data_IF_588308043960
#
_entry.id   IF_588308043960
#
_cell.length_a   1.000
_cell.length_b   1.000
_cell.length_c   1.000
_cell.angle_alpha   90.00
_cell.angle_beta   90.00
_cell.angle_gamma   90.00
#
_symmetry.space_group_name_H-M   'P 1'
#
loop_
_entity.id
_entity.type
_entity.pdbx_description
1 polymer ?
#
# COMPACT_ATOMS: atom_id res chain seq x y z
N UNK A 1 8.55 7.97 -8.44
CA UNK A 1 8.08 7.45 -6.65
C UNK A 1 9.24 6.58 -6.44
N UNK A 2 9.89 6.76 -4.91
CA UNK A 2 10.47 5.61 -4.45
C UNK A 2 9.69 5.04 -3.09
N UNK A 3 10.08 3.71 -2.76
CA UNK A 3 9.63 3.50 -1.97
C UNK A 3 10.76 3.57 -0.73
N UNK A 4 10.40 3.65 0.83
CA UNK A 4 11.08 3.76 1.53
C UNK A 4 10.62 2.91 2.75
N UNK A 5 11.28 2.20 3.42
CA UNK A 5 11.32 1.06 4.30
C UNK A 5 11.23 1.67 5.61
N UNK A 6 9.85 1.67 6.23
CA UNK A 6 9.56 1.73 7.77
C UNK A 6 9.47 0.67 8.44
N UNK A 7 9.52 -0.60 8.13
CA UNK A 7 9.70 -1.64 9.11
C UNK A 7 10.81 -0.98 10.58
N UNK A 8 10.46 -1.07 12.18
CA UNK A 8 10.86 -0.90 13.03
C UNK A 8 11.12 -2.54 13.52
N UNK A 9 12.70 -2.75 13.82
CA UNK A 9 12.54 -4.28 14.56
C UNK A 9 13.19 -3.74 15.78
N UNK A 10 13.04 -4.18 16.76
CA UNK A 10 13.65 -4.66 17.97
C UNK A 10 14.91 -5.44 17.79
N UNK A 11 16.16 -5.11 18.58
CA UNK A 11 17.37 -5.12 18.07
C UNK A 11 17.63 -7.35 18.24
N UNK A 12 16.70 -7.82 19.08
CA UNK A 12 16.57 -9.03 19.15
C UNK A 12 16.04 -9.84 18.68
N UNK A 13 14.89 -9.29 17.14
CA UNK A 13 14.62 -9.80 16.15
C UNK A 13 15.28 -10.83 15.54
N UNK A 14 15.08 -12.35 15.41
CA UNK A 14 15.78 -13.01 14.56
C UNK A 14 14.66 -13.20 12.89
N UNK A 15 13.47 -12.54 13.25
CA UNK A 15 12.11 -12.81 12.36
C UNK A 15 12.43 -11.55 11.47
N UNK A 16 12.55 -10.76 10.66
CA UNK A 16 12.54 -9.60 9.76
C UNK A 16 11.04 -9.10 9.66
N UNK A 17 10.10 -9.01 10.50
CA UNK A 17 8.91 -9.08 10.87
C UNK A 17 8.51 -8.49 11.84
N UNK A 18 7.82 -7.35 11.60
CA UNK A 18 6.38 -7.00 10.73
C UNK A 18 7.63 -6.13 9.47
N UNK A 19 7.06 -6.01 7.95
CA UNK A 19 7.56 -5.18 7.33
C UNK A 19 6.79 -4.02 6.80
N UNK A 20 7.11 -2.78 6.63
CA UNK A 20 6.04 -2.31 5.68
C UNK A 20 7.03 -1.21 5.21
N UNK A 21 6.45 -0.99 3.75
CA UNK A 21 7.29 0.20 3.01
C UNK A 21 6.05 0.51 2.88
N UNK A 22 6.42 2.62 2.64
CA UNK A 22 5.86 4.20 2.15
C UNK A 22 6.50 4.69 1.23
N UNK A 23 5.60 4.53 0.51
CA UNK A 23 5.67 5.74 -0.98
C UNK A 23 5.03 6.95 -0.80
N UNK A 24 5.43 7.67 -1.16
CA UNK A 24 4.77 9.34 -1.89
C UNK A 24 5.04 9.91 -2.95
N UNK A 25 3.45 10.00 -3.64
CA UNK A 25 3.18 11.09 -5.00
C UNK A 25 2.45 12.09 -4.40
N UNK A 26 3.50 13.25 -4.20
CA UNK A 26 2.63 14.19 -3.58
C UNK A 26 1.95 14.40 -2.62
N UNK A 27 1.54 14.75 -2.08
CA UNK A 27 0.44 14.29 -0.92
C UNK A 27 -0.22 12.63 -0.45
N UNK A 28 0.05 12.18 -1.91
CA UNK A 28 -0.72 10.94 -1.37
C UNK A 28 0.27 10.01 -0.78
N UNK A 29 -0.20 9.27 0.13
CA UNK A 29 0.67 8.76 1.20
C UNK A 29 0.41 7.07 0.38
N UNK A 30 0.74 6.24 0.01
CA UNK A 30 0.62 4.57 0.14
C UNK A 30 1.30 3.80 1.12
N UNK A 31 0.88 2.72 2.03
CA UNK A 31 1.63 2.35 2.48
C UNK A 31 1.13 0.72 2.27
N UNK A 32 2.21 -0.19 2.14
CA UNK A 32 2.02 -1.55 2.40
C UNK A 32 2.53 -2.27 3.49
N UNK A 33 1.58 -2.61 4.55
CA UNK A 33 2.42 -3.21 5.46
C UNK A 33 2.29 -4.91 6.17
N UNK A 34 2.67 -5.61 6.15
CA UNK A 34 3.11 -7.18 6.52
C UNK A 34 2.86 -7.40 8.31
N UNK A 35 1.65 -8.12 8.56
CA UNK A 35 1.48 -8.26 9.91
C UNK A 35 2.86 -9.77 10.46
N UNK A 36 3.20 -9.97 11.33
CA UNK A 36 3.52 -11.07 11.60
C UNK A 36 3.00 -12.11 12.04
N UNK A 37 1.35 -11.68 12.25
CA UNK A 37 0.44 -12.49 12.81
C UNK A 37 -0.91 -13.38 11.51
N UNK A 38 -0.09 -12.09 10.27
CA UNK A 38 -1.03 -12.75 9.26
C UNK A 38 -0.36 -13.70 8.88
N UNK A 39 -1.40 -14.20 7.39
CA UNK A 39 -0.75 -15.07 6.12
C UNK A 39 0.54 -14.30 5.93
N UNK A 40 1.79 -15.14 5.23
CA UNK A 40 2.60 -14.54 5.07
C UNK A 40 2.67 -14.00 3.40
N UNK A 41 1.52 -14.47 2.78
CA UNK A 41 1.08 -13.86 1.50
C UNK A 41 -0.01 -12.57 1.61
N UNK A 42 -0.23 -12.28 2.75
CA UNK A 42 -1.43 -11.03 3.36
C UNK A 42 -0.50 -9.84 3.61
N UNK A 43 -0.91 -8.99 2.70
CA UNK A 43 0.12 -7.36 3.02
C UNK A 43 -1.40 -6.44 3.10
N UNK A 44 -1.26 -5.76 3.55
CA UNK A 44 -2.27 -4.85 3.72
C UNK A 44 -1.97 -3.53 3.21
N UNK A 45 -3.03 -3.19 2.34
CA UNK A 45 -2.59 -1.43 2.00
C UNK A 45 -3.35 -0.81 2.68
N UNK A 46 -2.75 0.70 2.94
CA UNK A 46 -3.15 1.94 3.47
C UNK A 46 -2.85 2.55 2.89
N UNK A 47 -4.07 3.43 1.93
CA UNK A 47 -3.63 4.71 1.20
C UNK A 47 -5.03 5.18 1.55
N UNK A 48 -5.35 6.56 2.43
CA UNK A 48 -6.55 7.32 2.43
C UNK A 48 -6.69 8.44 1.74
N UNK A 49 -7.55 8.07 0.98
CA UNK A 49 -9.16 8.26 1.84
C UNK A 49 -9.54 6.89 1.23
N UNK A 50 -8.92 5.88 0.38
CA UNK A 50 -9.38 5.21 -0.66
C UNK A 50 -9.35 3.80 -0.03
N UNK A 51 -8.36 3.57 0.54
CA UNK A 51 -7.79 2.15 1.56
C UNK A 51 -7.47 2.44 2.59
N UNK A 52 -8.47 1.87 4.05
CA UNK A 52 -7.98 2.15 5.61
C UNK A 52 -7.03 0.65 6.02
N UNK A 53 -7.39 -0.13 5.48
CA UNK A 53 -6.52 -1.61 5.93
C UNK A 53 -7.08 -2.57 5.06
N UNK A 54 -6.95 -2.71 3.74
CA UNK A 54 -7.14 -3.64 2.19
C UNK A 54 -6.04 -4.46 2.64
N UNK A 55 -6.24 -5.66 2.17
CA UNK A 55 -5.37 -6.79 2.32
C UNK A 55 -5.55 -7.66 0.95
N UNK A 56 -3.90 -7.62 0.43
CA UNK A 56 -3.79 -8.32 -0.80
C UNK A 56 -3.04 -8.78 -0.58
N UNK A 57 -3.79 -10.02 -0.91
CA UNK A 57 -2.85 -11.06 -1.17
C UNK A 57 -1.80 -11.75 -1.95
N UNK A 58 -0.31 -11.56 -1.76
CA UNK A 58 0.28 -11.65 -3.02
C UNK A 58 1.61 -12.06 -2.22
N UNK A 59 2.65 -12.54 -2.81
CA UNK A 59 3.74 -13.97 -2.19
C UNK A 59 4.64 -12.80 -2.13
N UNK A 60 4.99 -11.89 -2.30
CA UNK A 60 6.38 -11.24 -2.51
C UNK A 60 5.82 -9.43 -2.16
N UNK A 61 6.90 -9.09 -1.55
CA UNK A 61 6.94 -7.42 -0.82
C UNK A 61 6.45 -6.46 -2.28
N UNK A 62 7.06 -6.79 -3.45
CA UNK A 62 7.42 -6.45 -4.77
C UNK A 62 5.93 -6.33 -5.27
N UNK A 63 6.19 -7.72 -5.80
CA UNK A 63 4.22 -7.83 -6.08
C UNK A 63 2.91 -6.88 -5.16
N UNK A 64 3.14 -7.34 -3.72
CA UNK A 64 2.39 -6.23 -3.28
C UNK A 64 2.40 -4.58 -3.40
N UNK A 65 3.55 -3.93 -3.49
CA UNK A 65 3.89 -2.76 -3.98
C UNK A 65 3.35 -2.31 -5.30
N UNK A 66 3.48 -3.14 -6.24
CA UNK A 66 2.95 -3.63 -7.56
C UNK A 66 1.62 -3.21 -7.61
N UNK A 67 0.44 -4.16 -6.88
CA UNK A 67 -0.94 -4.32 -6.64
C UNK A 67 -1.10 -2.99 -6.05
N UNK A 68 -0.50 -2.62 -5.40
CA UNK A 68 -1.06 -1.48 -4.32
C UNK A 68 -0.96 -0.14 -5.16
N UNK A 69 0.00 0.05 -6.35
CA UNK A 69 0.12 0.94 -7.20
C UNK A 69 -1.23 0.81 -8.39
N UNK A 70 -1.22 -0.24 -8.33
CA UNK A 70 -2.87 -0.83 -9.53
C UNK A 70 -4.01 -0.21 -8.97
N UNK A 71 -3.99 -0.65 -7.67
CA UNK A 71 -5.21 -0.22 -7.16
C UNK A 71 -5.35 0.93 -6.61
N UNK A 72 -4.65 1.49 -6.67
CA UNK A 72 -4.56 3.41 -6.54
C UNK A 72 -4.71 4.11 -7.80
N UNK A 73 -4.00 3.68 -8.61
CA UNK A 73 -4.28 4.14 -9.90
C UNK A 73 -5.61 4.21 -10.80
N UNK A 74 -5.87 2.58 -10.20
CA UNK A 74 -7.28 2.55 -10.58
C UNK A 74 -8.86 3.62 -9.79
N UNK A 75 -8.62 3.66 -8.38
CA UNK A 75 -9.40 4.52 -7.59
C UNK A 75 -9.22 6.02 -8.23
N UNK A 76 -7.46 6.66 -8.62
CA UNK A 76 -7.71 7.83 -9.28
C UNK A 76 -8.45 8.05 -10.42
N UNK A 77 -8.97 6.79 -10.96
CA UNK A 77 -8.99 6.92 -12.53
C UNK A 77 -10.37 7.35 -12.13
N UNK A 78 -11.10 5.84 -11.41
CA UNK A 78 -12.79 6.46 -11.19
C UNK A 78 -13.06 7.83 -10.63
N UNK A 79 -12.05 8.49 -9.63
CA UNK A 79 -12.16 10.39 -8.94
C UNK A 79 -11.84 10.91 -9.81
N UNK A 80 -11.16 10.96 -11.05
CA UNK A 80 -11.06 11.79 -11.94
C UNK A 80 -12.19 11.54 -12.74
N UNK A 81 -12.60 10.49 -13.14
CA UNK A 81 -13.87 10.54 -14.12
C UNK A 81 -15.32 10.99 -13.55
N UNK A 82 -15.23 10.57 -12.31
CA UNK A 82 -16.27 11.42 -11.66
C UNK A 82 -16.69 13.04 -11.61
N UNK A 83 -15.10 13.39 -11.37
CA UNK A 83 -15.18 14.70 -11.40
C UNK A 83 -15.18 15.61 -12.68
N UNK A 84 -15.21 14.71 -14.09
CA UNK A 84 -15.16 15.49 -14.95
C UNK A 84 -16.43 16.19 -15.25
N UNK A 85 -16.70 17.80 -15.31
CA UNK A 85 -17.71 18.52 -15.27
C UNK A 85 -18.68 18.53 -16.37
N UNK A 86 -19.98 17.96 -16.06
CA UNK A 86 -20.72 18.05 -17.05
C UNK A 86 -21.13 19.42 -17.74
N UNK A 87 -19.80 20.23 -18.61
CA UNK A 87 -20.45 21.77 -18.81
C UNK A 87 -20.95 21.37 -19.96
N UNK A 88 -22.42 21.17 -19.59
CA UNK A 88 -22.99 22.05 -20.64
C UNK A 88 -23.46 23.62 -20.92
#
# INVERSE_FOLDING_TARGET
>A
MEWKDKSSFSQGDKVRTPKSFEARAGSLRITVTRHIHHDPADWVLICEPWFSQTVISTGTADEAKEAAVIAVRKKLAETLAALTPNVK
#
